data_IF_485910207865
#
_entry.id   IF_485910207865
#
_cell.length_a   1.000
_cell.length_b   1.000
_cell.length_c   1.000
_cell.angle_alpha   90.00
_cell.angle_beta   90.00
_cell.angle_gamma   90.00
#
_symmetry.space_group_name_H-M   'P 1'
#
loop_
_entity.id
_entity.type
_entity.pdbx_description
1 polymer ?
#
# COMPACT_ATOMS: atom_id res chain seq x y z
N UNK A 1 -2.13 6.05 8.16
CA UNK A 1 -1.50 6.84 8.82
C UNK A 1 -0.51 7.33 8.70
N UNK A 2 -0.29 8.65 9.73
CA UNK A 2 0.78 9.16 9.05
C UNK A 2 1.07 9.74 10.82
N UNK A 3 2.33 9.47 11.67
CA UNK A 3 2.54 9.32 13.36
C UNK A 3 3.76 11.01 12.93
N UNK A 4 3.43 11.77 14.00
CA UNK A 4 4.67 12.94 14.74
C UNK A 4 4.36 12.96 15.81
N UNK A 5 5.61 13.27 16.43
CA UNK A 5 5.55 13.50 17.80
C UNK A 5 5.28 14.84 17.94
N UNK A 6 4.92 15.26 18.93
CA UNK A 6 4.15 16.57 19.57
C UNK A 6 5.03 17.45 19.67
N UNK A 7 5.33 19.05 19.14
CA UNK A 7 6.14 19.92 19.76
C UNK A 7 6.54 20.09 21.02
N UNK A 8 7.72 20.09 20.94
CA UNK A 8 8.30 19.71 22.98
C UNK A 8 8.50 18.74 23.14
N UNK A 9 8.47 17.60 21.92
CA UNK A 9 9.34 16.21 22.55
C UNK A 9 10.97 16.39 22.06
N UNK A 10 11.43 17.25 21.64
CA UNK A 10 12.66 16.82 20.78
C UNK A 10 13.72 16.53 22.24
N UNK A 11 13.03 16.42 23.28
CA UNK A 11 13.70 16.31 24.38
C UNK A 11 14.05 15.07 24.76
N UNK A 12 14.42 14.27 25.87
CA UNK A 12 14.82 12.96 26.79
C UNK A 12 13.74 12.13 26.89
N UNK A 13 11.89 12.76 26.89
CA UNK A 13 10.62 12.21 26.86
C UNK A 13 9.45 12.32 25.78
N UNK A 14 9.12 11.25 24.96
CA UNK A 14 8.19 11.18 23.97
C UNK A 14 6.95 10.93 24.88
N UNK A 15 5.84 12.02 25.43
CA UNK A 15 4.82 11.85 26.42
C UNK A 15 3.64 11.49 24.99
N UNK A 16 3.64 12.07 23.85
CA UNK A 16 2.67 12.09 23.10
C UNK A 16 3.11 11.82 21.62
N UNK A 17 1.88 10.76 21.14
CA UNK A 17 2.05 10.50 19.27
C UNK A 17 0.76 10.69 19.25
N UNK A 18 0.76 11.40 17.73
CA UNK A 18 -0.40 11.69 17.38
C UNK A 18 -0.62 11.33 15.69
N UNK A 19 -1.36 11.50 15.31
CA UNK A 19 -1.88 11.30 13.38
C UNK A 19 -2.08 12.64 13.00
N UNK A 20 -1.47 13.14 12.30
CA UNK A 20 -1.40 14.57 11.65
C UNK A 20 -1.97 14.15 10.27
N UNK A 21 -2.41 13.47 9.76
CA UNK A 21 -3.34 13.28 8.46
C UNK A 21 -4.60 12.25 8.84
N UNK A 22 -5.33 12.47 8.04
CA UNK A 22 -6.45 11.58 7.97
C UNK A 22 -6.25 9.84 7.59
N UNK A 23 -6.54 9.24 8.01
CA UNK A 23 -6.48 7.85 6.90
C UNK A 23 -7.22 7.97 6.34
N UNK A 24 -6.02 8.04 5.00
CA UNK A 24 -6.33 8.07 4.01
C UNK A 24 -6.61 6.41 3.31
N UNK A 25 -7.42 6.01 2.27
CA UNK A 25 -7.76 5.22 1.57
C UNK A 25 -8.17 5.19 0.76
N UNK A 26 -8.00 3.60 -0.18
CA UNK A 26 -8.53 4.16 -1.86
C UNK A 26 -9.29 2.39 -1.60
N UNK A 27 -10.22 2.46 -2.09
CA UNK A 27 -11.01 1.24 -2.08
C UNK A 27 -12.27 1.41 -2.81
N UNK A 28 -12.80 0.00 -3.25
CA UNK A 28 -14.14 -0.25 -4.69
C UNK A 28 -15.29 0.61 -4.67
N UNK A 29 -15.36 1.34 -3.15
CA UNK A 29 -16.52 2.48 -2.90
C UNK A 29 -15.75 3.78 -3.01
N UNK A 30 -14.47 4.40 -3.25
CA UNK A 30 -13.91 5.44 -2.71
C UNK A 30 -12.40 5.42 -3.27
N UNK A 31 -11.91 5.90 -3.76
CA UNK A 31 -10.68 6.46 -3.67
C UNK A 31 -10.12 7.75 -3.02
N UNK A 32 -10.99 8.29 -1.88
CA UNK A 32 -10.79 9.43 -1.14
C UNK A 32 -11.83 8.96 0.00
N UNK A 33 -10.87 9.78 1.12
CA UNK A 33 -12.04 9.41 2.47
C UNK A 33 -13.28 10.13 2.46
N UNK A 34 -13.61 11.21 1.65
CA UNK A 34 -15.33 11.73 0.98
C UNK A 34 -15.51 10.70 0.69
N UNK A 35 -15.56 10.42 -0.81
CA UNK A 35 -15.90 9.42 -1.55
C UNK A 35 -16.21 8.08 -0.88
N UNK A 36 -15.07 7.33 0.31
CA UNK A 36 -15.68 6.42 0.65
C UNK A 36 -16.81 6.82 1.98
N UNK A 37 -16.37 7.42 2.61
CA UNK A 37 -17.62 7.99 3.58
C UNK A 37 -18.88 8.18 2.87
N UNK A 38 -18.97 8.80 2.18
CA UNK A 38 -20.54 9.24 1.31
C UNK A 38 -20.84 8.03 0.75
N UNK A 39 -20.02 6.98 0.04
CA UNK A 39 -20.57 6.04 -0.11
C UNK A 39 -20.99 4.89 0.68
N UNK A 40 -20.37 4.81 2.46
CA UNK A 40 -20.77 4.12 2.78
C UNK A 40 -22.10 4.50 3.35
N UNK A 41 -22.12 6.12 3.69
CA UNK A 41 -23.78 6.31 3.85
C UNK A 41 -24.82 6.15 3.11
N UNK A 42 -24.28 6.15 1.92
CA UNK A 42 -25.56 5.95 0.63
C UNK A 42 -26.00 4.21 0.84
N UNK A 43 -24.77 3.34 1.33
CA UNK A 43 -25.23 1.88 1.42
C UNK A 43 -24.06 1.34 0.05
N UNK A 44 -23.58 1.86 -0.79
CA UNK A 44 -23.26 1.87 -1.64
C UNK A 44 -22.09 -0.10 -1.51
N UNK A 45 -22.54 -1.13 -1.98
CA UNK A 45 -21.77 -1.95 -2.62
C UNK A 45 -20.66 -2.13 -2.87
N UNK A 46 -19.43 -2.47 -2.98
CA UNK A 46 -18.32 -2.80 -3.42
C UNK A 46 -17.71 -3.48 -4.41
N UNK A 47 -19.04 -4.73 -3.72
CA UNK A 47 -18.28 -6.02 -4.46
C UNK A 47 -19.21 -6.27 -5.62
N UNK A 48 -18.08 -6.67 -6.79
CA UNK A 48 -19.17 -6.75 -8.06
C UNK A 48 -18.64 -7.72 -8.57
N UNK A 49 -19.39 -8.63 -9.91
CA UNK A 49 -18.33 -9.32 -10.82
C UNK A 49 -17.36 -8.65 -11.08
N UNK A 50 -15.94 -9.83 -11.21
CA UNK A 50 -14.66 -9.55 -11.81
C UNK A 50 -14.40 -9.04 -13.16
N UNK A 51 -13.74 -8.30 -13.52
CA UNK A 51 -13.42 -7.61 -14.48
C UNK A 51 -12.49 -7.81 -14.88
N UNK A 52 -11.42 -7.74 -14.10
CA UNK A 52 -9.81 -8.29 -14.33
C UNK A 52 -9.31 -9.46 -15.34
N UNK A 53 -10.08 -10.33 -15.22
CA UNK A 53 -10.13 -12.00 -15.78
C UNK A 53 -11.26 -12.44 -15.83
N UNK A 54 -11.24 -13.71 -16.62
CA UNK A 54 -12.47 -14.39 -16.40
C UNK A 54 -12.44 -15.74 -15.47
N UNK A 55 -13.46 -15.51 -15.01
CA UNK A 55 -13.80 -16.03 -13.51
C UNK A 55 -15.00 -17.17 -14.12
N UNK A 56 -15.39 -17.49 -14.98
CA UNK A 56 -16.26 -18.50 -14.85
C UNK A 56 -15.82 -20.03 -14.98
N UNK A 57 -15.02 -20.31 -14.86
CA UNK A 57 -14.28 -21.83 -14.18
C UNK A 57 -14.14 -22.04 -12.66
N UNK A 58 -14.48 -20.85 -11.59
CA UNK A 58 -14.47 -20.61 -10.66
C UNK A 58 -15.84 -20.39 -9.90
N UNK A 59 -16.08 -20.77 -8.55
CA UNK A 59 -16.83 -21.07 -7.56
C UNK A 59 -17.89 -19.04 -7.33
N UNK A 60 -16.22 -18.62 -6.82
CA UNK A 60 -16.43 -17.26 -6.85
C UNK A 60 -16.39 -16.06 -7.88
N UNK A 61 -16.97 -15.67 -8.11
CA UNK A 61 -16.84 -14.96 -9.77
C UNK A 61 -17.19 -13.13 -8.85
N UNK A 62 -17.25 -12.54 -7.93
CA UNK A 62 -17.53 -11.45 -7.18
C UNK A 62 -16.24 -10.70 -6.34
N UNK A 63 -15.34 -9.62 -6.70
CA UNK A 63 -14.58 -9.20 -5.53
C UNK A 63 -14.70 -7.42 -5.77
N UNK A 64 -14.13 -7.38 -4.79
CA UNK A 64 -14.16 -5.75 -4.58
C UNK A 64 -12.82 -5.25 -5.06
N UNK A 65 -12.36 -4.97 -6.62
CA UNK A 65 -11.93 -4.18 -7.65
C UNK A 65 -12.14 -2.37 -7.44
N UNK A 66 -11.29 -2.09 -7.23
CA UNK A 66 -11.14 -0.80 -7.30
C UNK A 66 -10.74 -0.44 -8.71
N UNK A 67 -11.61 0.51 -9.19
CA UNK A 67 -12.10 0.65 -10.58
C UNK A 67 -11.83 2.56 -10.47
N UNK A 68 -11.77 3.09 -12.13
CA UNK A 68 -10.85 4.33 -12.40
C UNK A 68 -9.71 4.87 -11.08
N UNK A 69 -8.96 4.08 -11.07
CA UNK A 69 -7.87 4.30 -10.49
C UNK A 69 -7.10 5.52 -10.81
N UNK A 70 -7.19 6.94 -10.10
CA UNK A 70 -6.72 8.29 -10.62
C UNK A 70 -4.64 7.94 -10.44
N UNK A 71 -4.70 7.05 -11.98
CA UNK A 71 -2.50 7.19 -12.03
C UNK A 71 -2.28 7.90 -12.05
N UNK A 72 -2.91 8.89 -12.88
CA UNK A 72 -1.64 9.98 -13.69
C UNK A 72 -2.23 11.23 -12.53
N UNK A 73 -2.03 11.36 -11.15
CA UNK A 73 -2.11 12.32 -10.21
C UNK A 73 -0.81 12.31 -10.08
N UNK A 74 0.06 10.87 -9.61
CA UNK A 74 1.43 11.21 -8.98
C UNK A 74 1.99 10.29 -9.83
N UNK A 75 2.10 9.64 -11.14
CA UNK A 75 2.52 8.68 -11.62
C UNK A 75 2.31 8.94 -13.14
N UNK A 76 4.17 8.67 -14.02
CA UNK A 76 3.81 8.85 -15.42
C UNK A 76 3.90 7.56 -16.02
N UNK A 77 3.92 6.83 -16.53
CA UNK A 77 3.04 5.83 -17.73
C UNK A 77 4.61 5.11 -17.37
N UNK A 78 5.99 5.22 -17.04
CA UNK A 78 6.98 4.98 -16.57
C UNK A 78 7.25 4.32 -15.56
N UNK A 79 6.66 4.47 -14.58
CA UNK A 79 5.99 4.11 -12.99
C UNK A 79 5.53 2.98 -13.33
N UNK A 80 4.32 3.19 -13.79
CA UNK A 80 3.44 2.49 -13.72
C UNK A 80 3.86 0.87 -14.43
N UNK A 81 4.87 0.65 -14.92
CA UNK A 81 5.18 0.06 -15.76
C UNK A 81 6.30 -0.74 -14.63
N UNK A 82 6.96 0.03 -13.87
CA UNK A 82 8.24 -0.89 -13.31
C UNK A 82 7.75 -1.11 -11.42
N UNK A 83 6.29 -1.08 -11.27
CA UNK A 83 5.82 -1.40 -9.88
C UNK A 83 4.77 -2.34 -10.16
N UNK A 84 4.68 -3.04 -9.18
CA UNK A 84 3.52 -3.71 -8.87
C UNK A 84 1.55 -2.88 -8.72
N UNK A 85 0.67 -3.20 -8.80
CA UNK A 85 -0.47 -2.51 -8.43
C UNK A 85 -0.63 -2.12 -6.70
N UNK A 86 -0.05 -3.19 -5.91
CA UNK A 86 -0.29 -2.88 -4.51
C UNK A 86 0.76 -1.55 -3.93
N UNK A 87 2.26 -1.55 -4.76
CA UNK A 87 2.69 -0.16 -5.02
C UNK A 87 2.15 1.09 -5.20
N UNK A 88 1.63 0.65 -6.24
CA UNK A 88 0.97 1.86 -6.82
C UNK A 88 -0.20 2.34 -5.92
N UNK A 89 -1.14 1.78 -5.12
CA UNK A 89 -1.99 2.22 -4.46
C UNK A 89 -1.44 2.84 -3.15
N UNK A 90 0.09 2.44 -2.62
CA UNK A 90 0.46 2.63 -1.52
C UNK A 90 1.23 3.94 -1.40
N UNK A 91 1.84 4.17 -2.75
CA UNK A 91 2.43 5.11 -3.31
C UNK A 91 0.96 6.36 -2.87
N UNK A 92 0.05 6.38 -3.48
CA UNK A 92 -0.86 7.05 -4.21
C UNK A 92 -1.59 7.34 -2.60
N UNK A 93 -1.72 6.61 -1.87
CA UNK A 93 -2.40 7.00 -0.35
C UNK A 93 -1.74 7.64 0.48
N UNK A 94 -0.19 7.18 0.28
CA UNK A 94 1.01 7.95 0.81
C UNK A 94 0.89 9.34 0.66
N UNK A 95 1.04 9.65 -0.65
CA UNK A 95 1.17 11.00 -1.21
C UNK A 95 -0.24 11.28 -0.55
N UNK A 96 -1.40 11.23 -0.42
CA UNK A 96 -2.68 12.25 -0.75
C UNK A 96 -2.29 12.24 1.29
N UNK A 97 -1.67 10.96 1.83
CA UNK A 97 -1.54 11.48 3.56
C UNK A 97 -0.91 12.26 3.79
N UNK A 98 0.79 12.58 3.03
CA UNK A 98 1.43 13.42 3.02
C UNK A 98 0.81 14.99 2.62
N UNK A 99 -0.22 15.15 1.25
CA UNK A 99 -0.70 16.67 1.31
C UNK A 99 -1.38 16.89 2.31
N UNK A 100 -2.43 16.04 2.97
CA UNK A 100 -3.66 16.08 4.24
C UNK A 100 -2.56 16.68 5.07
N UNK A 101 -1.68 16.00 5.59
CA UNK A 101 -0.63 15.99 6.85
C UNK A 101 -0.24 17.75 6.95
N UNK A 102 0.00 18.27 5.75
CA UNK A 102 0.17 19.44 5.52
C UNK A 102 1.86 19.91 5.85
N UNK A 103 2.26 18.37 5.92
CA UNK A 103 3.77 17.95 5.93
C UNK A 103 4.93 18.46 5.03
N UNK A 104 5.83 19.52 5.18
CA UNK A 104 6.73 19.95 4.24
C UNK A 104 7.92 19.46 3.95
N UNK A 105 8.23 18.12 3.36
CA UNK A 105 9.70 17.30 2.94
C UNK A 105 10.94 17.50 2.91
N UNK A 106 10.65 19.20 2.21
CA UNK A 106 11.91 19.95 2.20
C UNK A 106 12.42 20.72 3.62
N UNK A 107 11.35 20.82 4.35
CA UNK A 107 11.65 21.55 6.18
C UNK A 107 11.89 20.22 6.79
N UNK A 108 11.84 19.36 6.57
CA UNK A 108 11.85 17.78 7.70
C UNK A 108 13.76 17.07 7.45
N UNK A 109 13.73 17.19 8.42
CA UNK A 109 15.39 16.11 8.66
C UNK A 109 14.70 14.70 8.19
N UNK A 110 14.97 14.56 6.98
CA UNK A 110 15.09 13.43 6.23
C UNK A 110 15.34 11.87 7.16
N UNK A 111 16.51 11.77 7.80
CA UNK A 111 16.97 10.57 8.35
C UNK A 111 16.01 10.33 9.59
N UNK A 112 15.01 11.25 9.99
CA UNK A 112 13.92 10.73 11.23
C UNK A 112 12.52 10.84 10.68
N UNK A 113 12.85 10.88 8.78
CA UNK A 113 11.29 10.42 8.68
C UNK A 113 11.32 9.02 8.14
N UNK A 114 10.68 8.00 8.71
CA UNK A 114 10.32 6.97 8.65
C UNK A 114 9.10 6.32 7.64
N UNK A 115 9.08 5.20 6.77
CA UNK A 115 8.01 4.69 5.76
C UNK A 115 8.05 2.98 6.69
N UNK A 116 7.06 2.96 6.97
CA UNK A 116 6.58 1.49 7.48
C UNK A 116 5.48 1.10 6.81
N UNK A 117 5.48 1.05 5.44
CA UNK A 117 4.20 0.27 4.95
C UNK A 117 4.90 -1.13 4.79
N UNK A 118 3.00 -1.83 4.43
CA UNK A 118 3.30 -3.57 4.82
C UNK A 118 2.41 -3.88 3.70
N UNK A 119 2.25 -5.24 2.84
CA UNK A 119 1.43 -5.62 1.84
C UNK A 119 1.60 -7.64 2.72
N UNK A 120 0.17 -8.05 2.48
CA UNK A 120 0.57 -9.60 3.03
C UNK A 120 1.05 -10.55 2.03
N UNK A 121 0.90 -10.02 0.83
CA UNK A 121 1.37 -11.14 -0.21
C UNK A 121 2.75 -10.22 -0.93
N UNK A 122 2.45 -8.71 -1.40
CA UNK A 122 2.96 -7.79 -2.27
C UNK A 122 3.03 -8.35 -3.98
N UNK A 123 3.59 -8.37 -4.80
CA UNK A 123 3.14 -8.17 -5.79
C UNK A 123 2.62 -9.63 -6.47
N UNK A 124 1.40 -10.32 -6.15
CA UNK A 124 0.86 -11.47 -6.38
C UNK A 124 0.38 -11.55 -8.03
N UNK A 125 0.13 -10.51 -8.53
CA UNK A 125 -0.15 -10.60 -9.84
C UNK A 125 1.14 -10.44 -10.96
N UNK A 126 1.86 -9.72 -9.96
CA UNK A 126 3.58 -9.88 -11.13
C UNK A 126 3.84 -11.27 -10.99
N UNK A 127 3.71 -12.35 -10.03
CA UNK A 127 4.31 -13.23 -9.66
C UNK A 127 3.28 -14.68 -10.67
N UNK A 128 1.97 -14.11 -10.93
CA UNK A 128 1.26 -14.76 -11.82
C UNK A 128 1.63 -14.52 -13.19
N UNK A 129 1.68 -13.43 -13.61
CA UNK A 129 2.15 -13.11 -14.90
C UNK A 129 3.15 -13.24 -15.41
N UNK A 130 4.79 -13.78 -14.27
CA UNK A 130 6.00 -14.40 -14.76
C UNK A 130 6.09 -15.73 -14.87
N UNK A 131 5.41 -16.23 -13.80
CA UNK A 131 4.95 -17.40 -13.73
C UNK A 131 4.25 -18.44 -14.85
N UNK A 132 3.13 -17.47 -15.96
CA UNK A 132 2.39 -17.84 -16.99
C UNK A 132 3.31 -18.34 -17.80
N UNK A 133 4.20 -16.59 -18.12
CA UNK A 133 5.39 -15.93 -19.02
C UNK A 133 6.36 -17.02 -19.36
N UNK A 134 6.89 -17.49 -18.00
CA UNK A 134 8.00 -18.73 -18.17
C UNK A 134 7.14 -19.86 -18.63
N UNK A 135 6.20 -20.14 -18.47
CA UNK A 135 5.59 -21.98 -19.08
C UNK A 135 5.78 -20.90 -20.40
N UNK A 136 4.29 -20.77 -21.41
CA UNK A 136 4.85 -20.24 -22.13
C UNK A 136 5.49 -19.78 -23.08
N UNK A 137 6.86 -18.94 -22.98
CA UNK A 137 7.81 -19.00 -23.61
C UNK A 137 9.13 -18.71 -22.93
N UNK A 138 9.22 -19.79 -22.32
CA UNK A 138 10.77 -20.49 -21.56
C UNK A 138 11.52 -19.22 -20.24
N UNK A 139 12.01 -19.98 -19.95
CA UNK A 139 12.88 -19.07 -18.79
C UNK A 139 13.35 -17.34 -19.11
N UNK A 140 13.86 -17.55 -20.26
CA UNK A 140 14.66 -16.19 -21.28
C UNK A 140 13.54 -15.22 -21.19
N UNK A 141 12.54 -15.20 -20.78
CA UNK A 141 11.76 -13.62 -21.33
C UNK A 141 10.70 -14.03 -20.01
N UNK A 142 11.07 -14.32 -18.49
CA UNK A 142 11.09 -13.18 -17.50
C UNK A 142 11.82 -11.90 -17.59
N UNK A 143 10.83 -11.29 -17.09
CA UNK A 143 11.31 -9.69 -16.99
C UNK A 143 12.44 -9.11 -15.73
N UNK A 144 13.02 -8.46 -16.49
CA UNK A 144 14.34 -8.55 -15.56
C UNK A 144 13.89 -7.15 -14.06
N UNK A 145 12.96 -6.69 -14.03
CA UNK A 145 12.11 -6.22 -12.89
C UNK A 145 10.72 -7.12 -12.16
N UNK A 146 11.57 -8.56 -12.66
CA UNK A 146 10.33 -9.57 -11.62
C UNK A 146 9.98 -8.66 -9.91
N UNK A 147 11.37 -9.34 -9.67
CA UNK A 147 11.57 -9.60 -8.16
C UNK A 147 11.51 -8.18 -7.36
N UNK A 148 12.46 -6.95 -8.10
CA UNK A 148 11.83 -5.82 -7.24
C UNK A 148 10.10 -5.34 -7.46
N UNK A 149 9.58 -5.81 -8.41
CA UNK A 149 8.06 -6.02 -8.57
C UNK A 149 7.22 -6.81 -7.70
N UNK A 150 7.35 -7.97 -7.32
CA UNK A 150 7.33 -9.19 -6.74
C UNK A 150 7.19 -8.96 -4.98
N UNK A 151 8.87 -8.58 -4.49
CA UNK A 151 8.64 -8.11 -3.31
C UNK A 151 7.58 -7.19 -2.00
N UNK A 152 7.45 -7.68 -1.20
CA UNK A 152 6.14 -7.00 -0.63
C UNK A 152 6.57 -5.90 0.63
N UNK A 153 7.84 -5.33 0.76
CA UNK A 153 8.17 -4.39 1.27
C UNK A 153 8.78 -3.70 0.68
N UNK A 154 8.89 -3.31 -1.23
CA UNK A 154 8.78 -2.37 -2.20
C UNK A 154 7.88 -1.54 -2.01
N UNK A 155 7.01 -1.27 -1.56
CA UNK A 155 5.58 -0.37 -1.27
C UNK A 155 6.56 0.43 -0.34
N UNK A 156 6.64 0.44 1.11
CA UNK A 156 7.66 1.39 1.39
C UNK A 156 8.80 1.33 1.06
N UNK A 157 9.67 0.95 0.40
CA UNK A 157 10.79 1.51 -0.46
C UNK A 157 10.58 2.39 -1.18
N UNK A 158 9.59 2.27 -2.43
CA UNK A 158 8.99 2.69 -3.57
C UNK A 158 8.18 4.46 -2.76
N UNK A 159 7.60 4.63 -1.39
CA UNK A 159 7.42 5.58 -0.74
C UNK A 159 8.68 6.55 -0.47
N UNK A 160 9.61 5.66 0.51
CA UNK A 160 10.51 6.51 0.72
C UNK A 160 11.48 6.99 -0.39
N UNK A 161 12.03 6.32 -1.58
CA UNK A 161 12.40 7.14 -2.71
C UNK A 161 11.47 8.43 -3.27
N UNK A 162 10.12 8.47 -3.49
CA UNK A 162 9.48 9.39 -3.55
C UNK A 162 9.34 10.50 -3.08
N UNK A 163 9.00 10.27 -1.47
CA UNK A 163 8.95 11.48 -0.49
C UNK A 163 10.68 11.58 -0.03
N UNK A 164 12.08 10.96 -0.35
CA UNK A 164 12.79 10.91 0.02
C UNK A 164 13.24 10.90 1.38
N UNK A 165 12.52 9.92 2.33
CA UNK A 165 12.45 9.86 3.32
C UNK A 165 14.22 8.85 3.84
N UNK A 166 14.71 8.94 4.49
CA UNK A 166 15.80 8.22 4.79
C UNK A 166 15.96 7.26 6.40
N UNK A 167 15.11 7.62 6.97
CA UNK A 167 14.96 7.26 8.27
C UNK A 167 14.59 5.61 8.40
N UNK A 168 13.56 4.88 8.94
CA UNK A 168 13.41 3.72 8.71
C UNK A 168 12.49 3.25 7.74
N UNK A 169 12.80 2.21 7.12
CA UNK A 169 12.46 1.77 5.78
C UNK A 169 11.89 0.39 5.77
N UNK A 170 10.92 -0.01 6.67
CA UNK A 170 10.35 -1.51 6.81
C UNK A 170 8.89 -1.75 5.99
N UNK A 171 8.80 -3.40 6.19
CA UNK A 171 7.35 -4.14 5.69
C UNK A 171 7.72 -5.02 6.61
N UNK A 172 6.16 -4.96 7.61
CA UNK A 172 6.05 -5.99 8.80
C UNK A 172 4.52 -7.22 7.57
N UNK A 173 5.43 -8.48 7.73
CA UNK A 173 4.33 -9.20 6.95
C UNK A 173 3.44 -10.39 8.19
N UNK A 174 2.31 -9.94 8.25
CA UNK A 174 1.59 -10.68 9.58
C UNK A 174 0.04 -10.78 9.10
N UNK A 175 0.45 -11.49 7.21
CA UNK A 175 -1.03 -11.67 6.55
C UNK A 175 -1.85 -10.44 6.31
N UNK A 176 -3.41 -10.67 7.10
CA UNK A 176 -4.42 -9.12 7.08
C UNK A 176 -3.56 -8.72 8.23
N UNK A 177 -3.19 -9.12 9.01
CA UNK A 177 -2.98 -8.15 9.98
C UNK A 177 -1.97 -6.97 9.72
N UNK A 178 -0.71 -7.43 8.43
CA UNK A 178 0.39 -6.60 8.28
C UNK A 178 0.21 -4.53 8.23
N UNK A 179 -1.06 -4.17 7.79
CA UNK A 179 -1.30 -2.62 8.32
C UNK A 179 -1.71 -2.07 9.46
N UNK A 180 -2.06 -3.30 10.35
CA UNK A 180 -2.14 -2.82 11.97
C UNK A 180 -0.67 -3.18 12.46
N UNK A 181 0.07 -3.94 12.04
CA UNK A 181 1.32 -4.11 12.53
C UNK A 181 2.09 -2.57 12.15
N UNK A 182 2.16 -2.59 11.08
CA UNK A 182 2.92 -1.38 10.49
C UNK A 182 2.75 -0.30 11.46
N UNK A 183 1.40 -0.32 11.77
CA UNK A 183 0.80 1.29 13.00
C UNK A 183 1.70 0.92 13.87
N UNK A 184 1.34 0.06 14.71
CA UNK A 184 1.94 -0.59 15.39
C UNK A 184 3.30 -0.39 15.73
N UNK A 185 4.44 -0.56 14.89
CA UNK A 185 5.66 -0.14 14.79
C UNK A 185 5.85 1.34 14.74
N UNK A 186 5.35 1.84 13.74
CA UNK A 186 5.51 3.13 13.87
C UNK A 186 5.30 4.28 14.76
N UNK A 187 4.12 3.86 15.66
CA UNK A 187 3.81 4.27 16.89
C UNK A 187 5.10 4.34 17.97
N UNK A 188 5.85 3.00 18.23
CA UNK A 188 6.60 2.50 18.62
C UNK A 188 8.07 3.42 18.33
N UNK A 189 8.05 3.30 16.85
CA UNK A 189 9.50 4.57 16.39
C UNK A 189 9.15 6.06 17.35
N UNK A 190 7.90 6.25 17.06
CA UNK A 190 7.83 7.89 17.44
C UNK A 190 7.80 8.13 18.72
N UNK A 191 7.22 7.16 19.88
CA UNK A 191 7.38 6.90 21.04
C UNK A 191 8.49 7.04 21.74
N UNK A 192 9.27 6.01 21.22
CA UNK A 192 11.04 5.49 21.59
C UNK A 192 11.66 7.07 21.08
N UNK A 193 11.36 8.01 20.54
CA UNK A 193 11.77 8.64 20.20
C UNK A 193 13.20 8.26 19.21
N UNK A 194 12.89 7.42 18.59
CA UNK A 194 13.53 6.81 17.01
C UNK A 194 13.46 7.88 15.70
N UNK A 195 12.17 8.16 15.53
CA UNK A 195 12.05 9.02 14.38
C UNK A 195 11.42 10.19 14.76
N UNK A 196 10.70 11.02 14.36
CA UNK A 196 9.72 12.38 14.38
C UNK A 196 8.83 12.29 13.46
N UNK A 197 8.59 10.87 12.43
CA UNK A 197 7.44 11.29 11.41
C UNK A 197 7.83 10.03 11.16
N UNK A 198 6.71 9.04 10.85
CA UNK A 198 6.69 8.20 10.18
C UNK A 198 5.32 7.48 9.39
N UNK A 199 5.23 7.73 8.44
CA UNK A 199 3.90 7.32 7.46
C UNK A 199 4.18 5.28 7.68
N UNK A 200 2.89 5.32 8.15
CA UNK A 200 2.42 4.15 8.43
C UNK A 200 1.16 3.43 7.59
N UNK A 201 1.53 2.11 7.32
CA UNK A 201 0.23 1.35 6.49
C UNK A 201 0.20 0.50 5.86
N UNK A 202 -0.80 0.33 4.73
CA UNK A 202 -0.04 -1.50 4.25
C UNK A 202 -0.99 -1.08 2.89
N UNK A 203 -1.05 -1.87 2.06
CA UNK A 203 -1.53 -2.41 0.50
C UNK A 203 -1.50 -3.76 0.05
N UNK A 204 -2.61 -3.77 -0.83
CA UNK A 204 -3.15 -5.09 -0.97
C UNK A 204 -3.63 -4.76 -2.60
N UNK A 205 -3.10 -6.17 -3.63
CA UNK A 205 -3.34 -5.92 -4.74
C UNK A 205 -3.77 -7.73 -5.14
N UNK A 206 -4.14 -8.53 -4.48
CA UNK A 206 -4.43 -9.61 -4.65
C UNK A 206 -5.27 -10.23 -5.52
N UNK A 207 -6.70 -9.49 -6.07
CA UNK A 207 -7.44 -9.76 -6.63
C UNK A 207 -6.70 -10.20 -7.94
N UNK A 208 -6.39 -11.64 -8.42
CA UNK A 208 -5.33 -12.16 -9.35
C UNK A 208 -6.08 -13.57 -9.28
N UNK A 209 -6.37 -14.64 -10.75
CA UNK A 209 -6.46 -15.91 -10.67
C UNK A 209 -6.20 -16.48 -9.65
N UNK A 210 -4.44 -16.78 -9.23
CA UNK A 210 -4.36 -17.40 -7.84
C UNK A 210 -4.69 -17.21 -7.04
N UNK A 211 -4.56 -15.58 -6.50
CA UNK A 211 -5.56 -15.06 -5.43
C UNK A 211 -7.27 -15.73 -4.72
N UNK A 212 -7.86 -15.28 -6.17
CA UNK A 212 -9.48 -15.53 -5.90
C UNK A 212 -9.78 -17.32 -6.07
N UNK A 213 -8.73 -17.73 -6.77
CA UNK A 213 -8.83 -19.50 -6.99
C UNK A 213 -8.65 -20.09 -6.00
N UNK A 214 -7.58 -19.57 -5.62
CA UNK A 214 -7.39 -20.09 -3.51
C UNK A 214 -8.33 -19.72 -2.75
N UNK A 215 -8.72 -18.59 -2.21
CA UNK A 215 -9.97 -18.29 -1.57
C UNK A 215 -11.19 -18.82 -2.02
N UNK A 216 -11.75 -19.20 -3.08
CA UNK A 216 -12.83 -19.81 -3.65
C UNK A 216 -12.85 -20.98 -3.37
N UNK A 217 -12.32 -21.97 -3.18
CA UNK A 217 -11.80 -23.21 -2.51
C UNK A 217 -11.95 -23.29 -1.05
N UNK A 218 -11.65 -22.58 -0.29
CA UNK A 218 -11.24 -22.38 1.35
C UNK A 218 -12.70 -22.30 2.07
N UNK A 219 -13.84 -22.55 1.12
CA UNK A 219 -15.30 -22.09 1.71
C UNK A 219 -16.33 -23.36 1.22
N UNK A 220 -15.98 -24.27 0.31
CA UNK A 220 -16.40 -24.69 -0.64
C UNK A 220 -16.44 -26.29 0.21
#
# INVERSE_FOLDING_TARGET
>A
FFFQAEDGIRGISVTGVQSCALPILTSPIGNTPEEFWNSLHDGKIGIKPITKFDASEIPVFNAGEIQDFPFDKYFVKKDTNRMDTYSLYAIYAAMEALENSGLNMEEENRDRVGVIVSSGIGGLQELEDQIIRMHERGMKRIKPMFIPKALSNMGAGNIALKIGAQGVCKSVTTACASANDAIGEAFREIKFGLHDVVLAGGAEASITKIGIGEIGRAHV
#
